data_IF_734179883221
#
_entry.id   IF_734179883221
#
_cell.length_a   1.000
_cell.length_b   1.000
_cell.length_c   1.000
_cell.angle_alpha   90.00
_cell.angle_beta   90.00
_cell.angle_gamma   90.00
#
_symmetry.space_group_name_H-M   'P 1'
#
loop_
_entity.id
_entity.type
_entity.pdbx_description
1 polymer ?
#
# COMPACT_ATOMS: atom_id res chain seq x y z
N UNK A 1 22.63 -34.75 -21.18
CA UNK A 1 22.23 -33.57 -19.89
C UNK A 1 20.48 -33.24 -20.77
N UNK A 2 19.49 -33.85 -20.38
CA UNK A 2 18.04 -34.08 -20.85
C UNK A 2 17.89 -33.02 -19.75
N UNK A 3 17.55 -31.49 -20.24
CA UNK A 3 16.64 -30.32 -19.96
C UNK A 3 15.45 -31.30 -19.46
N UNK A 4 14.87 -31.81 -18.14
CA UNK A 4 13.32 -31.41 -17.70
C UNK A 4 12.77 -29.86 -18.25
N UNK A 5 12.52 -29.95 -18.95
CA UNK A 5 11.08 -28.70 -19.36
C UNK A 5 10.02 -28.74 -18.04
N UNK A 6 10.31 -28.48 -16.73
CA UNK A 6 9.66 -28.21 -15.65
C UNK A 6 8.43 -27.02 -15.87
N UNK A 7 7.41 -27.66 -16.34
CA UNK A 7 5.68 -26.11 -16.33
C UNK A 7 5.32 -26.56 -14.79
N UNK A 8 4.74 -25.23 -15.03
CA UNK A 8 4.28 -24.87 -13.59
C UNK A 8 3.30 -23.99 -13.50
N UNK A 9 2.02 -24.59 -14.05
CA UNK A 9 0.62 -24.47 -14.27
C UNK A 9 0.04 -23.53 -13.06
N UNK A 10 -0.46 -22.06 -13.56
CA UNK A 10 -0.75 -20.69 -12.64
C UNK A 10 -1.97 -20.30 -12.72
N UNK A 11 -3.48 -21.54 -12.31
CA UNK A 11 -4.98 -21.13 -12.30
C UNK A 11 -5.22 -19.80 -11.43
N UNK A 12 -5.93 -19.32 -12.29
CA UNK A 12 -6.18 -17.96 -11.30
C UNK A 12 -8.03 -18.37 -10.82
N UNK A 13 -8.38 -18.19 -9.83
CA UNK A 13 -9.63 -18.63 -9.39
C UNK A 13 -10.48 -17.42 -9.76
N UNK A 14 -11.94 -17.87 -10.25
CA UNK A 14 -12.72 -17.07 -10.65
C UNK A 14 -14.01 -17.44 -9.62
N UNK A 15 -15.17 -16.33 -9.59
CA UNK A 15 -16.08 -16.48 -9.20
C UNK A 15 -17.47 -15.69 -9.87
N UNK A 16 -18.14 -16.96 -10.00
CA UNK A 16 -19.28 -16.24 -11.17
C UNK A 16 -18.55 -15.76 -12.68
N UNK A 17 -17.35 -16.06 -12.94
CA UNK A 17 -16.40 -15.23 -14.19
C UNK A 17 -15.90 -14.03 -13.86
N UNK A 18 -15.94 -13.66 -12.15
CA UNK A 18 -14.84 -12.95 -12.42
C UNK A 18 -13.98 -12.89 -11.44
N UNK A 19 -12.69 -12.90 -11.70
CA UNK A 19 -11.55 -12.74 -10.93
C UNK A 19 -11.42 -12.41 -9.46
N UNK A 20 -10.82 -13.32 -8.85
CA UNK A 20 -10.49 -13.45 -7.26
C UNK A 20 -9.23 -12.93 -7.03
N UNK A 21 -8.99 -11.66 -6.46
CA UNK A 21 -7.92 -11.44 -5.60
C UNK A 21 -6.94 -12.03 -5.19
N UNK A 22 -6.01 -12.20 -5.66
CA UNK A 22 -5.04 -13.01 -4.32
C UNK A 22 -5.01 -14.87 -4.74
N UNK A 23 -6.38 -15.19 -5.69
CA UNK A 23 -6.79 -16.46 -6.01
C UNK A 23 -5.74 -17.43 -6.76
N UNK A 24 -4.72 -17.25 -6.59
CA UNK A 24 -3.59 -17.72 -7.59
C UNK A 24 -3.46 -18.82 -7.21
N UNK A 25 -3.22 -20.05 -7.53
CA UNK A 25 -2.62 -21.87 -7.55
C UNK A 25 -1.47 -21.97 -8.21
N UNK A 26 -0.38 -22.44 -8.09
CA UNK A 26 0.94 -22.64 -8.32
C UNK A 26 0.97 -24.19 -8.23
N UNK A 27 0.45 -25.37 -9.16
CA UNK A 27 0.56 -26.76 -9.48
C UNK A 27 2.45 -26.92 -9.58
N UNK A 28 3.00 -27.92 -8.83
CA UNK A 28 4.56 -28.25 -9.65
C UNK A 28 4.01 -29.61 -10.49
N UNK A 29 4.58 -29.85 -11.10
CA UNK A 29 4.44 -31.01 -11.79
C UNK A 29 5.90 -31.64 -12.12
N UNK A 30 6.27 -32.76 -12.24
CA UNK A 30 7.23 -33.41 -13.17
C UNK A 30 6.88 -34.27 -13.76
N UNK A 31 7.50 -34.86 -14.77
CA UNK A 31 6.99 -35.79 -15.60
C UNK A 31 8.03 -37.26 -15.60
N UNK A 32 6.88 -38.63 -14.82
CA UNK A 32 7.81 -39.57 -14.94
C UNK A 32 6.65 -40.69 -15.41
N UNK A 33 7.75 -41.76 -16.38
CA UNK A 33 7.21 -42.87 -16.86
C UNK A 33 6.43 -42.47 -17.51
N UNK A 34 6.42 -41.52 -18.89
CA UNK A 34 5.41 -40.62 -19.94
C UNK A 34 4.23 -40.07 -18.54
N UNK A 35 4.17 -40.10 -17.92
CA UNK A 35 2.74 -39.26 -16.78
C UNK A 35 3.11 -38.27 -16.33
N UNK A 36 2.21 -36.99 -16.24
CA UNK A 36 2.60 -35.93 -15.26
C UNK A 36 1.84 -36.36 -13.87
N UNK A 37 2.93 -36.18 -13.11
CA UNK A 37 2.75 -36.33 -11.54
C UNK A 37 2.85 -34.91 -10.67
N UNK A 38 1.84 -34.56 -9.61
CA UNK A 38 1.96 -33.38 -8.96
C UNK A 38 2.86 -33.83 -7.83
N UNK A 39 3.51 -32.67 -7.86
CA UNK A 39 4.88 -33.42 -6.97
C UNK A 39 4.31 -32.03 -5.50
N UNK A 40 3.48 -30.69 -6.07
CA UNK A 40 3.27 -30.13 -4.90
C UNK A 40 2.81 -28.79 -5.39
N UNK A 41 2.02 -28.20 -4.35
CA UNK A 41 0.81 -27.18 -4.73
C UNK A 41 0.97 -26.20 -3.66
N UNK A 42 1.08 -24.71 -3.90
CA UNK A 42 1.31 -23.46 -3.30
C UNK A 42 0.05 -22.52 -3.96
N UNK A 43 -0.08 -21.62 -3.13
CA UNK A 43 -1.20 -20.73 -3.63
C UNK A 43 -2.16 -20.54 -2.30
N UNK A 44 -3.41 -19.50 -2.90
CA UNK A 44 -4.72 -19.09 -2.12
C UNK A 44 -5.56 -19.79 -2.67
N UNK A 45 -6.62 -20.43 -2.31
CA UNK A 45 -8.05 -20.50 -3.30
C UNK A 45 -8.83 -20.08 -1.88
N UNK A 46 -9.55 -19.32 -2.19
CA UNK A 46 -10.70 -18.58 -1.41
C UNK A 46 -12.42 -19.20 -1.34
N UNK A 47 -13.10 -19.73 -0.24
CA UNK A 47 -13.95 -20.73 -0.15
C UNK A 47 -14.98 -19.16 0.74
N UNK A 48 -16.75 -19.99 0.54
CA UNK A 48 -16.91 -19.18 1.36
C UNK A 48 -17.92 -17.67 0.68
N UNK A 49 -17.28 -17.25 -0.49
CA UNK A 49 -17.80 -16.30 -1.79
C UNK A 49 -19.25 -16.09 -1.70
N UNK A 50 -19.64 -15.37 -1.21
CA UNK A 50 -21.15 -14.65 -1.50
C UNK A 50 -21.65 -13.47 -1.92
N UNK A 51 -20.56 -12.58 -2.30
CA UNK A 51 -20.94 -11.18 -3.09
C UNK A 51 -22.00 -11.60 -4.37
N UNK A 52 -22.13 -10.54 -5.08
CA UNK A 52 -23.22 -10.65 -5.98
C UNK A 52 -21.59 -9.89 -7.29
N UNK A 53 -22.20 -10.34 -8.56
CA UNK A 53 -21.24 -9.93 -9.78
C UNK A 53 -21.99 -8.99 -10.87
N UNK A 54 -23.12 -8.16 -10.34
CA UNK A 54 -23.18 -6.81 -11.08
C UNK A 54 -23.35 -5.76 -10.58
N UNK A 55 -22.03 -4.82 -10.67
CA UNK A 55 -21.79 -3.84 -11.09
C UNK A 55 -22.81 -2.67 -10.51
N UNK A 56 -22.95 -1.52 -9.51
CA UNK A 56 -24.12 -0.68 -9.81
C UNK A 56 -23.13 0.62 -10.16
N UNK A 57 -21.71 0.71 -9.68
CA UNK A 57 -20.78 2.01 -10.10
C UNK A 57 -19.96 1.33 -11.62
N UNK A 58 -20.09 2.17 -12.39
CA UNK A 58 -19.33 1.71 -13.59
C UNK A 58 -18.03 2.33 -13.45
N UNK A 59 -17.41 1.94 -14.98
CA UNK A 59 -15.69 2.03 -14.87
C UNK A 59 -15.76 3.41 -15.07
N UNK A 60 -15.94 4.34 -15.49
CA UNK A 60 -15.98 5.71 -16.27
C UNK A 60 -16.48 6.44 -14.60
N UNK A 61 -17.39 6.40 -14.28
CA UNK A 61 -17.51 6.89 -12.51
C UNK A 61 -16.64 6.25 -11.54
N UNK A 62 -16.01 5.12 -11.51
CA UNK A 62 -15.10 4.72 -11.06
C UNK A 62 -13.36 4.81 -10.88
N UNK A 63 -12.87 5.61 -12.56
CA UNK A 63 -12.23 6.46 -12.89
C UNK A 63 -12.48 7.81 -12.03
N UNK A 64 -13.20 8.34 -12.25
CA UNK A 64 -13.63 9.67 -11.90
C UNK A 64 -13.45 9.96 -10.23
N UNK A 65 -14.20 8.87 -9.54
CA UNK A 65 -13.93 9.21 -8.34
C UNK A 65 -12.73 9.09 -7.85
N UNK A 66 -11.57 8.11 -8.41
CA UNK A 66 -10.23 8.13 -7.82
C UNK A 66 -9.26 9.67 -7.98
N UNK A 67 -9.57 9.93 -9.18
CA UNK A 67 -8.99 11.49 -9.62
C UNK A 67 -9.69 12.06 -9.18
N UNK A 68 -10.85 12.35 -8.40
CA UNK A 68 -11.32 13.53 -7.57
C UNK A 68 -10.92 13.19 -6.07
N UNK A 69 -10.62 11.75 -5.53
CA UNK A 69 -9.92 11.60 -4.06
C UNK A 69 -8.53 12.10 -4.14
N UNK A 70 -7.53 11.68 -5.42
CA UNK A 70 -6.13 11.70 -5.07
C UNK A 70 -6.15 13.66 -5.43
N UNK A 71 -7.42 14.30 -5.94
CA UNK A 71 -6.82 15.61 -6.41
C UNK A 71 -7.59 16.45 -5.31
N UNK A 72 -8.53 15.99 -4.51
CA UNK A 72 -9.40 16.70 -3.22
C UNK A 72 -8.62 16.52 -1.86
N UNK A 73 -7.11 15.61 -2.12
CA UNK A 73 -6.40 15.62 -0.85
C UNK A 73 -5.78 16.85 -1.02
N UNK A 74 -5.73 18.02 -1.44
CA UNK A 74 -5.24 19.21 -1.61
C UNK A 74 -6.33 20.25 -1.59
N UNK A 75 -6.40 20.67 -0.69
CA UNK A 75 -6.60 22.13 -0.25
C UNK A 75 -5.38 22.85 -0.05
N UNK A 76 -5.35 23.51 -1.08
CA UNK A 76 -3.84 24.78 -1.52
C UNK A 76 -4.39 24.65 -3.28
N UNK A 77 -4.81 26.20 -3.37
CA UNK A 77 -5.01 26.55 -4.54
C UNK A 77 -3.49 26.58 -5.29
N UNK A 78 -3.41 25.93 -6.65
CA UNK A 78 -2.21 26.33 -7.54
C UNK A 78 -2.94 25.83 -8.25
N UNK A 79 -2.75 26.83 -9.53
CA UNK A 79 -3.01 26.81 -10.79
C UNK A 79 -3.39 25.14 -11.62
N UNK A 80 -4.52 25.31 -12.57
CA UNK A 80 -4.55 24.38 -13.99
C UNK A 80 -2.76 24.13 -14.50
N UNK A 81 -2.06 23.50 -13.61
CA UNK A 81 -1.53 22.84 -14.67
C UNK A 81 -1.54 21.06 -15.31
N UNK A 82 -1.96 21.18 -16.37
CA UNK A 82 -1.64 20.00 -17.27
C UNK A 82 -0.80 19.21 -17.01
N UNK A 83 -1.09 17.90 -15.53
CA UNK A 83 0.29 17.60 -15.52
C UNK A 83 -0.61 16.33 -14.28
N UNK A 84 -0.73 15.19 -14.02
CA UNK A 84 -0.65 14.11 -14.75
C UNK A 84 -1.19 12.59 -14.72
N UNK A 85 -1.97 12.69 -14.17
CA UNK A 85 -2.34 11.42 -13.35
C UNK A 85 -3.68 10.91 -14.11
N UNK A 86 -3.44 9.95 -14.90
CA UNK A 86 -3.98 9.20 -15.47
C UNK A 86 -4.58 7.77 -14.86
N UNK A 87 -6.18 7.62 -14.77
CA UNK A 87 -6.69 6.17 -13.89
C UNK A 87 -7.17 5.49 -15.54
N UNK A 88 -7.08 3.68 -15.01
CA UNK A 88 -7.06 3.04 -16.15
C UNK A 88 -8.26 1.70 -15.43
N UNK A 89 -8.99 1.82 -16.06
CA UNK A 89 -9.65 0.77 -15.39
C UNK A 89 -9.96 -0.92 -15.47
N UNK A 90 -9.70 -2.03 -15.17
CA UNK A 90 -9.16 -3.46 -15.38
C UNK A 90 -10.66 -4.44 -15.01
N UNK A 91 -11.71 -3.45 -14.41
CA UNK A 91 -13.06 -4.16 -14.67
C UNK A 91 -13.25 -4.72 -12.98
N UNK A 92 -14.02 -6.03 -13.09
CA UNK A 92 -14.65 -6.12 -12.08
C UNK A 92 -13.75 -7.41 -11.64
N UNK A 93 -13.09 -7.14 -9.64
CA UNK A 93 -12.59 -8.01 -8.98
C UNK A 93 -13.34 -8.31 -7.96
N UNK A 94 -13.27 -9.65 -7.47
CA UNK A 94 -13.62 -10.05 -6.00
C UNK A 94 -12.59 -9.85 -5.16
N UNK A 95 -12.70 -8.83 -4.52
CA UNK A 95 -11.85 -8.93 -3.03
C UNK A 95 -12.38 -9.97 -2.07
N UNK A 96 -11.38 -11.26 -1.73
CA UNK A 96 -11.80 -12.83 -0.54
C UNK A 96 -11.61 -11.63 1.16
N UNK A 97 -12.00 -10.35 1.33
CA UNK A 97 -12.76 -9.70 2.76
C UNK A 97 -13.70 -10.66 2.85
N UNK A 98 -13.94 -11.18 4.03
CA UNK A 98 -15.55 -11.61 5.11
C UNK A 98 -16.01 -12.83 3.98
N UNK A 99 -17.09 -12.48 3.16
CA UNK A 99 -17.86 -12.73 2.32
C UNK A 99 -17.16 -12.70 1.41
N UNK A 100 -16.81 -12.19 0.94
CA UNK A 100 -15.90 -11.35 -0.44
C UNK A 100 -16.51 -10.03 -0.71
N UNK A 101 -16.28 -9.13 -1.61
CA UNK A 101 -16.54 -8.12 -1.61
C UNK A 101 -16.13 -7.72 -3.40
N UNK A 102 -17.10 -7.16 -4.10
CA UNK A 102 -17.04 -6.83 -5.72
C UNK A 102 -16.86 -5.33 -5.65
N UNK A 103 -15.58 -5.44 -6.95
CA UNK A 103 -14.44 -4.19 -6.48
C UNK A 103 -14.22 -4.02 -8.19
N UNK A 104 -14.54 -2.52 -9.01
CA UNK A 104 -13.86 -2.44 -9.61
C UNK A 104 -12.34 -1.70 -9.40
N UNK A 105 -11.21 -2.15 -10.07
CA UNK A 105 -9.99 -2.46 -10.08
C UNK A 105 -9.57 -1.10 -10.76
N UNK A 106 -9.30 -0.48 -10.25
CA UNK A 106 -8.31 0.93 -11.38
C UNK A 106 -6.53 1.26 -10.39
N UNK A 107 -5.83 1.06 -11.87
CA UNK A 107 -4.73 1.34 -12.12
C UNK A 107 -4.88 3.19 -12.23
N UNK A 108 -3.76 4.00 -11.26
CA UNK A 108 -4.21 5.70 -11.67
C UNK A 108 -2.15 5.08 -11.56
N UNK A 109 -1.48 6.16 -12.88
CA UNK A 109 -0.68 6.74 -13.28
C UNK A 109 -0.38 7.72 -13.21
N UNK A 110 1.18 8.52 -13.32
CA UNK A 110 1.41 9.67 -13.28
C UNK A 110 2.66 10.29 -12.74
N UNK A 111 2.72 11.45 -12.34
CA UNK A 111 3.39 12.20 -11.13
C UNK A 111 2.33 12.90 -10.39
N UNK A 112 2.59 12.87 -9.56
CA UNK A 112 1.74 13.80 -8.38
C UNK A 112 2.31 15.40 -8.25
N UNK A 113 1.50 16.45 -8.95
CA UNK A 113 1.59 17.64 -8.99
C UNK A 113 2.10 18.37 -8.19
N UNK A 114 2.38 18.04 -6.81
CA UNK A 114 2.88 18.62 -5.43
C UNK A 114 4.22 18.76 -5.15
N UNK A 115 4.76 17.56 -5.39
CA UNK A 115 6.28 17.05 -5.28
C UNK A 115 6.67 16.50 -6.44
N UNK A 116 5.97 15.84 -7.53
CA UNK A 116 6.44 15.85 -8.79
C UNK A 116 6.62 14.23 -8.91
N UNK A 117 6.81 13.16 -7.43
CA UNK A 117 6.79 12.34 -7.26
C UNK A 117 6.30 11.38 -8.40
N UNK A 118 6.92 10.14 -8.88
CA UNK A 118 6.01 9.50 -9.68
C UNK A 118 5.15 8.58 -8.73
N UNK A 119 3.97 8.87 -9.34
CA UNK A 119 2.36 7.57 -8.63
C UNK A 119 2.19 6.74 -9.66
N UNK A 120 2.23 5.49 -9.30
CA UNK A 120 1.68 4.08 -9.76
C UNK A 120 0.96 3.64 -8.48
N UNK A 121 -0.54 3.92 -8.75
CA UNK A 121 -1.33 3.23 -7.45
C UNK A 121 -2.54 2.30 -7.95
N UNK A 122 -2.61 0.91 -7.06
CA UNK A 122 -3.65 0.67 -7.61
C UNK A 122 -4.90 0.65 -6.46
N UNK A 123 -6.31 0.54 -7.11
CA UNK A 123 -7.02 1.01 -6.33
C UNK A 123 -8.43 0.08 -6.47
N UNK A 124 -9.22 -0.48 -5.42
CA UNK A 124 -10.21 -1.11 -5.55
C UNK A 124 -11.29 -0.71 -4.99
N UNK A 125 -12.22 -0.42 -5.47
CA UNK A 125 -13.50 0.24 -5.63
C UNK A 125 -14.37 -0.73 -5.19
N UNK A 126 -15.40 -0.49 -4.01
CA UNK A 126 -16.52 -1.10 -3.84
C UNK A 126 -17.57 -1.10 -5.00
N UNK A 127 -18.00 -1.97 -5.98
CA UNK A 127 -18.80 -1.78 -6.78
C UNK A 127 -19.94 -1.30 -7.05
N UNK A 128 -20.76 -1.39 -5.83
CA UNK A 128 -22.05 -0.77 -5.30
C UNK A 128 -21.72 0.33 -4.53
N UNK A 129 -20.92 0.57 -3.92
CA UNK A 129 -20.81 1.83 -3.15
C UNK A 129 -19.91 2.89 -3.47
N UNK A 130 -19.16 2.61 -4.49
CA UNK A 130 -18.03 3.83 -5.14
C UNK A 130 -16.93 3.96 -4.25
N UNK A 131 -17.05 3.48 -2.96
CA UNK A 131 -15.95 4.05 -1.59
C UNK A 131 -14.46 2.77 -2.28
N UNK A 132 -13.50 3.48 -2.11
CA UNK A 132 -12.13 3.13 -1.83
C UNK A 132 -12.06 1.80 -1.03
N UNK A 133 -11.53 0.47 -1.41
CA UNK A 133 -12.00 -0.63 -0.33
C UNK A 133 -10.70 -0.86 0.02
N UNK A 134 -9.34 -0.72 -1.04
CA UNK A 134 -7.90 -1.45 -0.99
C UNK A 134 -7.38 -0.70 -1.53
N UNK A 135 -6.20 -0.12 -1.40
CA UNK A 135 -5.25 1.11 -1.98
C UNK A 135 -3.74 0.42 -1.75
N UNK A 136 -3.21 0.62 -2.57
CA UNK A 136 -1.68 0.73 -2.38
C UNK A 136 -0.68 1.19 -3.59
N UNK A 137 0.55 1.79 -3.35
CA UNK A 137 1.67 2.00 -4.27
C UNK A 137 2.21 0.94 -5.38
N UNK A 138 2.28 0.91 -6.41
CA UNK A 138 3.02 -0.11 -7.38
C UNK A 138 4.58 0.42 -7.45
N UNK A 139 4.81 1.70 -7.20
CA UNK A 139 5.78 2.22 -7.51
C UNK A 139 7.10 1.13 -6.90
N UNK A 140 7.95 0.62 -7.75
CA UNK A 140 9.02 -0.12 -8.13
C UNK A 140 10.20 0.99 -8.00
N UNK A 141 11.13 1.66 -6.89
CA UNK A 141 11.93 2.20 -6.73
C UNK A 141 13.48 1.21 -6.84
N UNK A 142 13.78 1.33 -8.33
CA UNK A 142 15.35 0.34 -8.58
C UNK A 142 16.69 1.25 -8.38
N UNK A 143 17.05 1.46 -7.08
CA UNK A 143 18.54 2.46 -7.32
C UNK A 143 18.21 3.16 -6.02
N UNK A 144 19.60 3.68 -5.25
CA UNK A 144 20.06 4.02 -4.04
C UNK A 144 19.39 5.64 -4.24
N UNK A 145 18.85 5.98 -2.68
CA UNK A 145 18.07 7.68 -3.02
C UNK A 145 19.29 8.45 -3.00
N UNK A 146 19.77 9.34 -4.29
CA UNK A 146 20.23 9.96 -4.75
C UNK A 146 20.03 11.51 -3.69
N UNK A 147 18.75 11.64 -2.72
CA UNK A 147 18.65 12.55 -2.55
C UNK A 147 18.83 12.91 -0.92
N UNK A 148 19.53 11.65 -0.20
CA UNK A 148 20.12 11.76 1.36
C UNK A 148 21.45 12.52 1.28
N UNK A 149 22.31 12.62 0.03
CA UNK A 149 23.50 13.41 0.38
C UNK A 149 23.68 14.89 0.52
N UNK A 150 22.52 15.43 0.43
CA UNK A 150 22.12 16.87 0.82
C UNK A 150 21.46 17.12 2.20
N UNK A 151 20.68 16.12 2.52
CA UNK A 151 20.12 16.04 3.97
C UNK A 151 21.49 16.17 5.21
N UNK A 152 22.25 15.22 4.97
CA UNK A 152 23.39 15.03 6.11
C UNK A 152 24.32 16.16 6.11
N UNK A 153 23.91 17.51 5.75
CA UNK A 153 25.08 18.86 5.78
C UNK A 153 24.31 19.13 6.68
N UNK A 154 22.34 19.40 6.46
CA UNK A 154 21.81 20.29 7.37
C UNK A 154 21.02 19.49 8.79
N UNK A 155 21.82 18.08 9.14
CA UNK A 155 21.21 17.26 10.31
C UNK A 155 22.33 17.44 10.84
N UNK A 156 23.55 18.26 11.15
CA UNK A 156 24.24 17.96 11.82
C UNK A 156 24.81 19.78 12.56
N UNK A 157 23.94 20.49 12.08
CA UNK A 157 23.73 21.48 13.05
C UNK A 157 21.94 21.49 13.38
N UNK A 158 21.41 20.57 13.80
CA UNK A 158 19.76 20.61 14.47
C UNK A 158 20.01 19.96 16.12
N UNK A 159 21.27 19.40 16.21
CA UNK A 159 21.45 18.82 17.80
C UNK A 159 21.43 19.76 19.47
N UNK A 160 20.63 21.24 18.61
CA UNK A 160 20.26 21.69 20.32
C UNK A 160 18.85 21.21 20.28
N UNK A 161 18.44 21.24 21.35
CA UNK A 161 16.90 20.70 21.85
C UNK A 161 16.30 22.22 21.75
N UNK A 162 14.61 21.68 20.87
CA UNK A 162 14.08 23.16 21.29
C UNK A 162 13.06 23.76 22.32
N UNK A 163 13.17 24.92 22.43
CA UNK A 163 12.54 25.26 23.30
C UNK A 163 11.32 24.49 23.74
N UNK A 164 10.94 24.32 24.94
CA UNK A 164 9.06 23.47 25.43
C UNK A 164 9.35 21.99 25.69
N UNK A 165 10.28 21.32 25.17
CA UNK A 165 10.31 19.87 25.09
C UNK A 165 10.83 19.21 26.72
N UNK A 166 10.24 18.35 27.73
CA UNK A 166 10.79 17.35 28.69
C UNK A 166 10.71 16.31 28.48
N UNK A 167 11.69 15.86 29.18
CA UNK A 167 12.08 14.06 29.48
C UNK A 167 10.77 13.64 30.47
N UNK A 168 10.59 12.52 29.36
CA UNK A 168 9.90 11.81 29.73
C UNK A 168 10.24 10.36 29.67
N UNK A 169 9.52 9.14 30.53
CA UNK A 169 9.92 7.78 30.03
C UNK A 169 8.76 7.04 29.87
N UNK A 170 8.30 6.21 28.61
CA UNK A 170 7.44 5.17 28.42
C UNK A 170 8.28 3.66 28.10
N UNK A 171 7.14 2.64 28.13
CA UNK A 171 7.55 1.34 27.89
C UNK A 171 7.46 1.09 25.96
N UNK A 172 8.25 0.01 25.58
CA UNK A 172 8.04 -0.30 24.36
C UNK A 172 7.94 -1.61 24.46
N UNK A 173 7.29 -1.89 23.23
CA UNK A 173 6.75 -3.12 22.86
C UNK A 173 7.41 -4.24 23.08
N UNK A 174 9.07 -4.06 23.39
CA UNK A 174 9.72 -5.34 23.89
C UNK A 174 9.69 -5.45 25.37
N UNK A 175 9.23 -4.65 26.12
CA UNK A 175 8.61 -4.49 27.38
C UNK A 175 10.05 -3.21 28.09
N UNK A 176 10.67 -2.96 27.18
CA UNK A 176 11.72 -2.21 27.75
C UNK A 176 11.66 -0.70 28.10
N UNK A 177 11.96 0.07 29.26
CA UNK A 177 12.03 1.67 29.14
C UNK A 177 12.71 2.05 28.32
N UNK A 178 12.00 3.25 27.72
CA UNK A 178 12.47 4.13 26.72
C UNK A 178 12.26 5.51 27.16
N UNK A 179 13.25 6.25 27.01
CA UNK A 179 13.20 7.79 27.01
C UNK A 179 12.70 8.67 25.99
N UNK A 180 11.63 9.51 26.33
CA UNK A 180 10.66 9.64 25.00
C UNK A 180 10.41 11.70 25.73
N UNK A 181 10.80 12.04 24.56
CA UNK A 181 10.62 13.70 24.61
C UNK A 181 9.24 13.79 24.55
N UNK A 182 8.66 14.78 25.43
CA UNK A 182 7.34 15.10 25.90
C UNK A 182 6.67 16.83 25.54
N UNK A 183 6.43 16.94 24.28
CA UNK A 183 5.53 18.89 24.61
C UNK A 183 4.68 18.62 25.79
N UNK A 184 4.47 19.76 26.27
CA UNK A 184 3.65 20.08 26.95
C UNK A 184 2.27 21.28 26.29
N UNK A 185 1.20 20.90 26.50
CA UNK A 185 0.14 21.43 26.04
C UNK A 185 -0.47 22.11 26.64
N UNK A 186 -0.13 23.55 27.11
CA UNK A 186 -0.58 24.59 28.07
C UNK A 186 -2.01 24.55 27.75
N UNK A 187 -2.71 24.30 26.23
CA UNK A 187 -3.93 24.73 26.00
C UNK A 187 -5.20 23.84 26.71
N UNK A 188 -4.45 22.56 27.17
CA UNK A 188 -4.87 21.44 27.59
C UNK A 188 -4.63 20.42 28.76
N UNK A 189 -3.50 21.57 29.66
CA UNK A 189 -2.93 20.97 30.36
C UNK A 189 -2.20 19.76 30.81
N UNK A 190 -1.55 19.11 29.34
CA UNK A 190 -1.45 17.77 29.20
C UNK A 190 -0.21 17.06 28.16
N UNK A 191 0.42 16.12 29.05
CA UNK A 191 1.44 16.14 27.68
C UNK A 191 1.39 14.70 26.54
N UNK A 192 1.73 15.34 25.31
CA UNK A 192 1.38 14.94 24.57
C UNK A 192 2.65 14.89 23.42
N UNK A 193 2.82 13.15 22.85
CA UNK A 193 3.41 13.24 21.77
C UNK A 193 3.16 13.26 20.83
N UNK A 194 4.01 14.39 19.84
CA UNK A 194 3.44 14.50 18.77
C UNK A 194 4.05 14.16 17.79
N UNK A 195 3.77 13.30 16.48
CA UNK A 195 4.73 13.08 15.56
C UNK A 195 6.26 13.19 15.09
N UNK A 196 6.96 14.67 15.58
CA UNK A 196 8.14 14.95 15.49
C UNK A 196 9.03 14.11 17.13
N UNK A 197 8.22 13.93 17.86
CA UNK A 197 8.80 13.58 19.19
C UNK A 197 9.34 12.02 18.97
N UNK A 198 8.01 11.19 17.99
CA UNK A 198 8.58 9.49 17.92
C UNK A 198 9.95 9.36 17.01
N UNK A 199 9.95 10.28 16.18
CA UNK A 199 10.97 9.67 15.28
C UNK A 199 12.61 9.79 16.04
N UNK A 200 13.35 10.51 16.97
CA UNK A 200 14.03 10.45 18.04
C UNK A 200 14.07 9.42 18.83
N UNK A 201 13.01 8.52 19.31
CA UNK A 201 12.97 7.81 19.97
C UNK A 201 13.69 6.21 19.65
N UNK A 202 13.40 6.03 18.35
CA UNK A 202 13.95 5.24 17.26
C UNK A 202 15.50 5.09 17.43
N UNK A 203 16.08 6.05 17.34
CA UNK A 203 17.45 6.70 16.98
C UNK A 203 18.70 5.88 18.19
N UNK A 204 17.44 6.21 19.41
CA UNK A 204 18.72 5.59 20.59
C UNK A 204 18.39 3.82 20.58
N UNK A 205 17.74 3.29 20.09
CA UNK A 205 18.05 1.85 20.35
C UNK A 205 18.61 1.55 18.88
N UNK A 206 19.66 2.03 18.46
CA UNK A 206 20.49 1.32 16.98
C UNK A 206 22.13 2.26 17.41
N UNK A 207 22.70 2.27 18.92
CA UNK A 207 24.01 2.21 19.19
C UNK A 207 24.14 1.00 20.45
N UNK A 208 25.35 -0.31 19.55
CA UNK A 208 25.93 -1.06 20.64
C UNK A 208 26.12 -0.78 22.33
#
# INVERSE_FOLDING_TARGET
MNRHRRRRPRPRQTYHDVPVLGGEYVVRMEKQDGRRIVTGTSGRYFTGLRTGTTAEVDDALAVDAVGNDLGAQRFGAGEEDESALSGSSHGLVVLPTGTGVLTRHITVRGKDPAGGEPVLREVYIDAQAGYPVLRYSGVQTFGTPRAAARASVAHRLADAPAPGTSPGSGVGLDGRTVELYVSHDDTRDAYVLRPQDVDRAIDLSGSK
#
